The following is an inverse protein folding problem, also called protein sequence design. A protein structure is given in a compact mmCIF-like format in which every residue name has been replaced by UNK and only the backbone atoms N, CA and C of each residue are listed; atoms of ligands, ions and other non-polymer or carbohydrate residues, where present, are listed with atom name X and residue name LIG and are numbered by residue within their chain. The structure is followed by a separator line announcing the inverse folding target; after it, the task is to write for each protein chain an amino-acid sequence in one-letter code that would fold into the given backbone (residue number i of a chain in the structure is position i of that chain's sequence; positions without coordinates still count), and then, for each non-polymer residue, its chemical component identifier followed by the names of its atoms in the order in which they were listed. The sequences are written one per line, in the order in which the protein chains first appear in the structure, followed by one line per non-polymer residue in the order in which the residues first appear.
data_IF_192990982356
#
_entry.id   IF_192990982356
#
_cell.length_a   1.000
_cell.length_b   1.000
_cell.length_c   1.000
_cell.angle_alpha   90.00
_cell.angle_beta   90.00
_cell.angle_gamma   90.00
#
_symmetry.space_group_name_H-M   'P 1'
#
loop_
_entity.id
_entity.type
_entity.pdbx_description
1 polymer ?
#
# COMPACT_ATOMS: atom_id res chain seq x y z
N UNK A 1 -22.76 -34.50 4.71
CA UNK A 1 -23.57 -34.13 3.71
C UNK A 1 -22.35 -32.76 3.23
N UNK A 2 -22.53 -33.20 1.79
CA UNK A 2 -21.65 -32.11 0.88
C UNK A 2 -22.34 -31.02 0.61
N UNK A 3 -21.96 -29.82 1.38
CA UNK A 3 -21.92 -28.30 1.46
C UNK A 3 -21.83 -28.27 -0.21
N UNK A 4 -22.98 -27.80 -1.13
CA UNK A 4 -23.01 -27.46 -2.34
C UNK A 4 -22.38 -25.61 -1.92
N UNK A 5 -21.44 -25.82 -3.42
CA UNK A 5 -21.03 -24.31 -3.40
C UNK A 5 -21.82 -23.48 -3.88
N UNK A 6 -22.10 -22.44 -3.04
CA UNK A 6 -22.95 -21.32 -3.88
C UNK A 6 -22.32 -21.12 -5.36
N UNK A 7 -22.82 -21.07 -6.18
CA UNK A 7 -22.58 -19.73 -7.44
C UNK A 7 -23.17 -18.52 -7.09
N UNK A 8 -22.24 -17.84 -6.87
CA UNK A 8 -22.71 -16.34 -6.85
C UNK A 8 -22.51 -15.42 -8.74
N UNK A 9 -23.85 -15.28 -9.34
CA UNK A 9 -23.12 -14.31 -10.74
C UNK A 9 -22.91 -13.54 -10.37
N UNK A 10 -22.28 -12.67 -11.86
CA UNK A 10 -22.00 -11.28 -11.93
C UNK A 10 -23.00 -10.10 -11.09
N UNK A 11 -23.98 -10.74 -11.59
CA UNK A 11 -25.17 -9.79 -11.07
C UNK A 11 -25.64 -9.38 -9.86
N UNK A 12 -25.37 -10.91 -9.45
CA UNK A 12 -26.17 -10.57 -7.60
C UNK A 12 -25.11 -10.56 -6.81
N UNK A 13 -23.44 -10.59 -7.34
CA UNK A 13 -22.30 -9.80 -6.89
C UNK A 13 -22.47 -8.16 -7.05
N UNK A 14 -22.73 -7.46 -8.33
CA UNK A 14 -22.64 -6.36 -8.79
C UNK A 14 -24.11 -6.00 -7.84
N UNK A 15 -25.20 -6.48 -7.82
CA UNK A 15 -26.48 -5.69 -6.55
C UNK A 15 -26.15 -6.04 -5.08
N UNK A 16 -25.60 -6.89 -4.57
CA UNK A 16 -24.94 -6.98 -3.30
C UNK A 16 -23.70 -6.01 -2.63
N UNK A 17 -23.11 -5.76 -3.91
CA UNK A 17 -21.66 -4.54 -3.69
C UNK A 17 -22.89 -3.66 -3.14
N UNK A 18 -23.92 -2.81 -4.40
CA UNK A 18 -24.23 -1.84 -3.91
C UNK A 18 -25.20 -1.23 -3.01
N UNK A 19 -25.60 -2.43 -2.63
CA UNK A 19 -26.57 -2.57 -1.17
C UNK A 19 -25.34 -2.43 -0.15
N UNK A 20 -24.29 -2.60 -0.22
CA UNK A 20 -22.96 -2.28 0.84
C UNK A 20 -23.25 -0.85 1.08
N UNK A 21 -23.44 -0.51 2.25
CA UNK A 21 -23.50 1.13 2.58
C UNK A 21 -21.84 1.20 3.56
N UNK A 22 -20.79 1.93 2.91
CA UNK A 22 -19.94 2.16 3.70
C UNK A 22 -20.08 3.52 4.05
N UNK A 23 -19.58 4.17 5.02
CA UNK A 23 -20.13 5.19 5.63
C UNK A 23 -18.67 6.07 5.43
N UNK A 24 -18.55 7.46 4.80
CA UNK A 24 -17.35 7.96 4.66
C UNK A 24 -16.66 8.48 5.53
N UNK A 25 -17.03 7.95 7.11
CA UNK A 25 -16.68 8.72 7.95
C UNK A 25 -15.45 7.05 8.39
N UNK A 26 -15.74 6.07 7.52
CA UNK A 26 -14.82 5.02 8.52
C UNK A 26 -14.08 4.68 6.95
N UNK A 27 -14.52 5.19 6.18
CA UNK A 27 -13.35 5.23 5.10
C UNK A 27 -12.45 6.20 4.68
N UNK A 28 -12.81 7.74 5.61
CA UNK A 28 -12.02 8.54 5.93
C UNK A 28 -10.59 8.16 7.03
N UNK A 29 -10.81 7.10 8.27
CA UNK A 29 -10.55 6.70 8.84
C UNK A 29 -9.56 5.61 8.53
N UNK A 30 -9.87 4.78 7.57
CA UNK A 30 -9.63 3.95 6.85
C UNK A 30 -7.90 4.65 6.16
N UNK A 31 -8.09 5.43 5.30
CA UNK A 31 -6.93 6.71 4.71
C UNK A 31 -6.16 7.09 5.48
N UNK A 32 -6.70 7.84 6.36
CA UNK A 32 -6.19 8.46 7.70
C UNK A 32 -5.02 7.53 7.95
N UNK A 33 -5.85 6.29 8.97
CA UNK A 33 -4.50 5.21 9.43
C UNK A 33 -3.42 5.17 8.28
N UNK A 34 -3.68 4.60 7.27
CA UNK A 34 -2.63 3.99 6.17
C UNK A 34 -1.64 5.30 6.06
N UNK A 35 -2.29 6.84 5.61
CA UNK A 35 -1.25 7.71 5.59
C UNK A 35 -0.43 7.67 6.62
N UNK A 36 -0.21 7.79 7.93
CA UNK A 36 -0.26 7.64 8.96
C UNK A 36 1.35 6.41 9.54
N UNK A 37 0.27 5.42 8.57
CA UNK A 37 1.51 4.22 9.49
C UNK A 37 2.11 3.99 8.78
N UNK A 38 2.79 3.99 6.99
CA UNK A 38 3.09 4.61 6.16
C UNK A 38 4.03 5.49 6.09
N UNK A 39 4.16 6.89 6.94
CA UNK A 39 4.59 8.21 7.15
C UNK A 39 4.36 8.70 6.57
N UNK A 40 3.17 9.19 5.93
CA UNK A 40 3.25 10.44 4.86
C UNK A 40 2.66 11.36 5.57
N UNK A 41 3.53 12.46 6.29
CA UNK A 41 2.90 13.38 7.08
C UNK A 41 2.51 14.22 6.25
N UNK A 42 3.11 15.11 5.23
CA UNK A 42 2.10 16.01 4.46
C UNK A 42 0.96 15.25 4.09
N UNK A 43 0.54 14.29 3.48
CA UNK A 43 -0.48 13.76 2.78
C UNK A 43 -1.53 13.54 4.07
N UNK A 44 -1.37 13.47 4.99
CA UNK A 44 -2.39 13.26 6.33
C UNK A 44 -2.57 14.79 6.51
N UNK A 45 -1.73 15.31 7.01
CA UNK A 45 -2.35 16.58 7.19
C UNK A 45 -3.02 17.33 6.43
N UNK A 46 -2.59 17.21 5.09
CA UNK A 46 -3.52 17.84 3.87
C UNK A 46 -4.91 17.05 4.10
N UNK A 47 -4.79 15.73 4.23
CA UNK A 47 -6.00 14.95 4.20
C UNK A 47 -7.42 15.20 5.54
N UNK A 48 -6.41 15.86 6.88
CA UNK A 48 -7.18 16.05 7.85
C UNK A 48 -7.33 17.13 7.88
N UNK A 49 -7.21 18.62 6.73
CA UNK A 49 -7.83 19.50 6.58
C UNK A 49 -9.29 19.40 5.71
N UNK A 50 -9.01 18.53 4.59
CA UNK A 50 -10.37 18.20 3.66
C UNK A 50 -11.36 17.18 4.19
N UNK A 51 -10.74 16.42 4.78
CA UNK A 51 -11.91 15.72 5.48
C UNK A 51 -12.30 15.58 6.99
N UNK A 52 -11.54 16.71 7.58
CA UNK A 52 -11.78 16.79 9.04
C UNK A 52 -11.90 15.65 9.78
N UNK A 53 -11.03 14.85 9.34
CA UNK A 53 -11.08 13.29 10.37
C UNK A 53 -9.72 13.58 10.92
N UNK A 54 -9.53 13.61 12.23
CA UNK A 54 -8.11 13.13 12.75
C UNK A 54 -7.70 12.38 13.23
N UNK A 55 -6.18 12.17 13.13
CA UNK A 55 -5.63 10.97 13.07
C UNK A 55 -5.42 10.50 14.40
N UNK A 56 -5.44 9.15 14.56
CA UNK A 56 -5.55 8.36 16.32
C UNK A 56 -3.78 8.35 17.04
N UNK A 57 -2.71 9.15 16.13
CA UNK A 57 -1.65 9.44 17.22
C UNK A 57 -1.00 10.70 15.99
N UNK A 58 -0.21 11.22 16.89
CA UNK A 58 0.32 12.70 16.60
C UNK A 58 1.18 12.55 15.66
N UNK A 59 0.99 13.47 14.74
CA UNK A 59 1.70 13.28 13.38
C UNK A 59 3.33 13.67 13.77
N UNK A 60 3.72 14.08 15.12
CA UNK A 60 5.02 14.93 15.02
C UNK A 60 5.44 13.84 15.58
N UNK A 61 4.87 12.47 16.25
CA UNK A 61 5.79 11.17 16.89
C UNK A 61 5.97 10.01 15.55
N UNK A 62 5.09 10.58 14.24
CA UNK A 62 5.52 9.52 12.79
C UNK A 62 6.72 9.76 12.28
N UNK A 63 7.42 10.97 12.78
CA UNK A 63 8.62 11.23 11.74
C UNK A 63 9.41 10.13 12.50
N UNK A 64 9.52 10.00 14.44
CA UNK A 64 10.95 9.41 14.97
C UNK A 64 10.62 7.82 14.53
N UNK A 65 9.01 7.45 14.49
CA UNK A 65 8.89 5.95 14.24
C UNK A 65 9.47 5.61 12.19
N UNK A 66 9.30 6.66 11.76
CA UNK A 66 9.88 6.52 9.99
C UNK A 66 11.42 6.81 10.24
N UNK A 67 12.26 7.39 11.21
CA UNK A 67 13.58 7.85 11.12
C UNK A 67 14.39 6.65 11.81
N UNK A 68 13.36 5.46 12.39
CA UNK A 68 13.92 4.16 13.11
C UNK A 68 13.43 3.15 12.06
N UNK A 69 12.28 3.09 11.36
CA UNK A 69 12.04 2.40 10.50
C UNK A 69 13.32 2.18 9.14
N UNK A 70 13.41 4.03 8.48
CA UNK A 70 14.68 3.64 7.98
C UNK A 70 15.79 3.43 8.26
N UNK A 71 16.01 3.66 9.59
CA UNK A 71 17.67 3.05 10.10
C UNK A 71 18.11 1.74 9.98
N UNK A 72 16.48 0.89 10.50
CA UNK A 72 16.32 -0.45 10.49
C UNK A 72 16.54 -0.74 8.70
N UNK A 73 16.04 -0.40 8.23
CA UNK A 73 16.09 -0.63 6.43
C UNK A 73 17.29 -0.70 6.24
N UNK A 74 17.91 0.66 6.17
CA UNK A 74 19.30 0.80 5.74
C UNK A 74 20.47 0.01 6.71
N UNK A 75 20.06 -0.10 7.85
CA UNK A 75 21.33 -1.40 8.77
C UNK A 75 20.99 -2.71 8.25
N UNK A 76 19.53 -2.92 7.65
CA UNK A 76 19.69 -4.70 6.94
C UNK A 76 20.09 -4.39 5.54
N UNK A 77 19.97 -3.76 4.51
CA UNK A 77 20.67 -3.22 3.23
C UNK A 77 22.21 -3.33 3.68
N UNK A 78 22.82 -2.26 4.31
CA UNK A 78 23.98 -2.75 4.04
C UNK A 78 24.57 -3.87 4.92
N UNK A 79 24.38 -4.52 6.08
CA UNK A 79 24.20 -6.12 5.63
C UNK A 79 24.11 -6.69 4.89
N UNK A 80 22.91 -6.73 4.44
CA UNK A 80 22.55 -7.39 2.98
C UNK A 80 23.50 -7.44 1.83
N UNK A 81 24.16 -6.17 1.48
CA UNK A 81 25.28 -5.94 0.78
C UNK A 81 26.98 -6.34 1.18
N UNK A 82 26.96 -6.84 2.31
CA UNK A 82 28.13 -6.92 2.96
C UNK A 82 28.05 -8.90 3.00
N UNK A 83 26.94 -8.91 3.05
CA UNK A 83 26.62 -10.67 3.16
C UNK A 83 26.23 -11.79 1.90
N UNK A 84 25.87 -10.38 0.50
CA UNK A 84 26.22 -10.90 -0.64
C UNK A 84 26.03 -9.63 -1.62
N UNK A 85 26.58 -9.60 -2.46
CA UNK A 85 26.85 -8.66 -3.50
C UNK A 85 26.33 -8.58 -4.87
N UNK A 86 25.67 -9.70 -4.90
CA UNK A 86 25.39 -10.43 -6.05
C UNK A 86 23.74 -10.20 -6.19
N UNK A 87 23.20 -10.13 -5.24
CA UNK A 87 21.63 -10.25 -4.97
C UNK A 87 21.14 -8.79 -5.69
N UNK A 88 21.94 -7.76 -6.11
CA UNK A 88 21.36 -6.51 -6.49
C UNK A 88 20.82 -6.89 -7.67
N UNK A 89 21.87 -7.62 -8.30
CA UNK A 89 21.34 -8.03 -10.17
C UNK A 89 20.46 -8.85 -10.75
N UNK A 90 19.64 -9.99 -9.72
CA UNK A 90 18.76 -10.77 -9.90
C UNK A 90 17.57 -9.94 -9.69
N UNK A 91 17.25 -8.60 -9.90
CA UNK A 91 15.64 -8.13 -10.36
C UNK A 91 15.64 -6.99 -11.71
N UNK A 92 16.03 -7.61 -12.62
CA UNK A 92 16.04 -6.54 -14.03
C UNK A 92 14.66 -7.30 -14.08
N UNK A 93 13.75 -6.20 -13.42
CA UNK A 93 12.29 -6.29 -13.53
C UNK A 93 11.90 -5.43 -15.10
N UNK A 94 12.54 -4.94 -15.82
CA UNK A 94 13.20 -4.17 -17.09
C UNK A 94 13.46 -5.30 -18.05
N UNK A 95 13.51 -6.45 -18.73
CA UNK A 95 13.28 -7.22 -19.32
C UNK A 95 12.30 -7.10 -20.46
N UNK A 96 11.77 -6.57 -20.72
CA UNK A 96 10.64 -6.48 -21.82
C UNK A 96 11.92 -6.78 -23.28
N UNK A 97 11.43 -7.98 -23.50
CA UNK A 97 11.90 -8.14 -25.03
C UNK A 97 11.38 -6.76 -25.65
N UNK A 98 12.75 -5.84 -26.18
CA UNK A 98 12.28 -5.28 -27.70
C UNK A 98 11.83 -6.41 -28.73
N UNK A 99 10.91 -6.18 -29.21
CA UNK A 99 10.24 -6.54 -30.33
C UNK A 99 10.87 -5.46 -31.43
N UNK A 100 11.95 -5.79 -32.48
CA UNK A 100 12.82 -5.26 -33.11
C UNK A 100 11.22 -5.53 -34.51
N UNK A 101 10.31 -4.63 -34.36
CA UNK A 101 9.84 -4.40 -35.57
C UNK A 101 10.78 -4.12 -36.45
N UNK A 102 10.84 -5.56 -37.52
CA UNK A 102 11.39 -5.09 -38.53
C UNK A 102 10.85 -5.05 -40.13
N UNK A 103 10.66 -4.02 -40.27
CA UNK A 103 9.74 -3.19 -41.49
C UNK A 103 10.44 -2.40 -42.51
N UNK A 104 9.96 -2.44 -44.02
CA UNK A 104 10.86 -3.29 -44.51
C UNK A 104 12.14 -2.10 -45.30
#
# INVERSE_FOLDING_TARGET
MATSKKVITREDWEKRLNDVKIRKEDTNRLVMNFLVTEGYVEAAQKFKMESGTDPDIDLATITDRMAVKKAVQSGAIEKVNDLNPEKLNEYPCCSLPRETVKTP
#
